data_IF_740633615565
#
_entry.id   IF_740633615565
#
_cell.length_a   1.000
_cell.length_b   1.000
_cell.length_c   1.000
_cell.angle_alpha   90.00
_cell.angle_beta   90.00
_cell.angle_gamma   90.00
#
_symmetry.space_group_name_H-M   'P 1'
#
loop_
_entity.id
_entity.type
_entity.pdbx_description
1 polymer ?
#
# COMPACT_ATOMS: atom_id res chain seq x y z
N UNK A 1 1.09 -5.06 14.15
CA UNK A 1 1.67 -5.02 12.57
C UNK A 1 1.67 -6.64 12.89
N UNK A 2 1.58 -7.02 11.30
CA UNK A 2 1.39 -9.08 11.13
C UNK A 2 2.47 -9.68 11.14
N UNK A 3 2.49 -10.44 11.54
CA UNK A 3 4.29 -11.48 11.96
C UNK A 3 4.70 -11.72 10.30
N UNK A 4 6.05 -11.80 10.70
CA UNK A 4 6.85 -11.66 9.13
C UNK A 4 6.92 -12.45 8.50
N UNK A 5 5.87 -13.80 8.69
CA UNK A 5 6.00 -15.08 7.48
C UNK A 5 4.05 -14.31 6.99
N UNK A 6 3.36 -13.90 7.42
CA UNK A 6 2.00 -13.20 7.08
C UNK A 6 2.18 -11.91 6.08
N UNK A 7 3.12 -11.35 6.38
CA UNK A 7 3.82 -10.41 5.47
C UNK A 7 4.02 -10.90 3.98
N UNK A 8 5.04 -11.60 4.42
CA UNK A 8 6.03 -12.25 3.12
C UNK A 8 4.59 -12.92 2.00
N UNK A 9 3.91 -13.89 3.30
CA UNK A 9 2.83 -14.31 2.19
C UNK A 9 1.47 -13.04 1.53
N UNK A 10 1.48 -12.21 2.20
CA UNK A 10 0.43 -10.80 1.75
C UNK A 10 1.31 -10.08 0.54
N UNK A 11 2.77 -9.95 0.92
CA UNK A 11 3.25 -9.64 -0.16
C UNK A 11 2.82 -9.96 -1.55
N UNK A 12 3.40 -11.52 -1.63
CA UNK A 12 3.64 -12.30 -2.79
C UNK A 12 2.31 -12.72 -3.31
N UNK A 13 0.98 -12.59 -2.32
CA UNK A 13 -0.41 -13.01 -2.98
C UNK A 13 -0.96 -11.91 -3.75
N UNK A 14 -0.59 -10.60 -3.34
CA UNK A 14 -1.02 -9.20 -3.32
C UNK A 14 -0.59 -8.39 -4.46
N UNK A 15 0.96 -8.87 -4.54
CA UNK A 15 1.70 -8.38 -5.98
C UNK A 15 1.54 -9.17 -7.64
N UNK A 16 0.99 -10.47 -7.65
CA UNK A 16 0.25 -11.58 -8.56
C UNK A 16 -1.02 -11.22 -8.94
N UNK A 17 -1.30 -10.39 -8.18
CA UNK A 17 -3.44 -10.01 -8.89
C UNK A 17 -3.37 -8.65 -9.36
N UNK A 18 -3.51 -8.29 -10.96
CA UNK A 18 -3.81 -7.60 -12.37
C UNK A 18 -4.27 -6.55 -11.60
N UNK A 19 -3.30 -5.62 -12.34
CA UNK A 19 -3.57 -3.93 -11.97
C UNK A 19 -4.61 -3.11 -12.41
N UNK A 20 -4.95 -2.31 -12.04
CA UNK A 20 -5.99 -1.21 -12.72
C UNK A 20 -4.81 -0.61 -13.60
N UNK A 21 -4.97 -0.90 -14.82
CA UNK A 21 -4.85 -0.34 -16.25
C UNK A 21 -5.43 1.06 -16.90
N UNK A 22 -4.70 1.89 -17.14
CA UNK A 22 -5.77 2.63 -18.70
C UNK A 22 -5.00 2.06 -19.71
N UNK A 23 -5.61 1.52 -20.48
CA UNK A 23 -5.19 0.21 -22.14
C UNK A 23 -3.66 -0.34 -21.57
N UNK A 24 -2.96 0.02 -21.97
CA UNK A 24 -1.29 -1.16 -21.35
C UNK A 24 -0.75 -0.48 -20.80
N UNK A 25 -0.74 0.44 -19.78
CA UNK A 25 -0.23 1.30 -19.13
C UNK A 25 -0.93 1.01 -17.69
N UNK A 26 -0.09 0.74 -16.73
CA UNK A 26 0.06 0.56 -15.16
C UNK A 26 -0.25 1.76 -15.09
N UNK A 27 -1.64 2.26 -14.12
CA UNK A 27 -1.53 3.53 -13.19
C UNK A 27 -1.02 3.87 -12.41
N UNK A 28 0.47 5.47 -12.63
CA UNK A 28 1.21 5.26 -11.47
C UNK A 28 0.90 4.92 -10.38
N UNK A 29 -0.33 5.26 -9.68
CA UNK A 29 -0.02 5.23 -8.28
C UNK A 29 0.03 3.75 -7.57
N UNK A 30 -1.00 3.16 -8.51
CA UNK A 30 -0.60 1.65 -8.26
C UNK A 30 1.06 0.79 -8.95
N UNK A 31 0.90 1.37 -9.68
CA UNK A 31 2.61 1.03 -9.69
C UNK A 31 3.64 1.69 -8.47
N UNK A 32 3.24 2.33 -8.12
CA UNK A 32 4.19 2.80 -6.66
C UNK A 32 3.57 2.25 -5.56
N UNK A 33 1.88 1.59 -5.04
CA UNK A 33 1.47 1.16 -4.65
C UNK A 33 2.07 -0.53 -4.38
N UNK A 34 2.46 -0.58 -5.48
CA UNK A 34 2.77 -1.96 -6.04
C UNK A 34 4.77 -2.19 -5.90
N UNK A 35 5.58 -1.06 -5.76
CA UNK A 35 6.80 -1.37 -5.52
C UNK A 35 6.73 -1.04 -3.63
N UNK A 36 5.67 -0.94 -2.78
CA UNK A 36 5.36 -0.94 -1.70
C UNK A 36 4.83 -2.15 -0.85
N UNK A 37 4.55 -3.15 -1.95
CA UNK A 37 4.06 -4.57 -1.82
C UNK A 37 4.66 -5.22 -1.57
N UNK A 38 5.55 -5.20 -2.60
CA UNK A 38 6.84 -5.76 -3.04
C UNK A 38 7.98 -6.04 -2.08
N UNK A 39 8.14 -4.64 -1.36
CA UNK A 39 9.54 -4.36 -0.65
C UNK A 39 9.46 -4.75 0.81
N UNK A 40 10.50 -5.08 1.17
CA UNK A 40 10.71 -5.35 2.97
C UNK A 40 9.93 -3.99 3.51
N UNK A 41 9.65 -4.78 4.67
CA UNK A 41 8.75 -3.52 5.56
C UNK A 41 9.20 -2.67 6.09
N UNK A 42 10.80 -3.20 6.70
CA UNK A 42 11.77 -1.98 6.65
C UNK A 42 12.33 -1.19 5.93
N UNK A 43 11.78 -1.39 4.29
CA UNK A 43 12.33 -0.67 3.41
C UNK A 43 11.00 0.46 3.20
N UNK A 44 9.94 -0.05 3.94
CA UNK A 44 8.49 0.95 3.56
C UNK A 44 8.32 2.77 4.03
N UNK A 45 9.01 2.71 5.05
CA UNK A 45 9.60 4.35 5.22
C UNK A 45 10.03 5.30 4.48
N UNK A 46 11.32 4.71 4.24
CA UNK A 46 11.89 5.26 2.80
C UNK A 46 11.56 5.13 1.67
N UNK A 47 10.35 4.36 0.76
CA UNK A 47 9.85 4.19 -0.29
C UNK A 47 8.96 4.94 -0.44
N UNK A 48 7.82 5.07 1.16
CA UNK A 48 7.14 6.39 1.35
C UNK A 48 7.51 8.41 0.93
N UNK A 49 8.48 8.18 1.82
CA UNK A 49 8.77 9.77 1.74
C UNK A 49 9.38 9.73 0.63
N UNK A 50 10.09 9.10 -0.11
CA UNK A 50 10.85 9.00 -1.45
C UNK A 50 10.02 9.17 -2.59
N UNK A 51 8.43 8.32 -2.56
CA UNK A 51 7.67 8.28 -3.24
C UNK A 51 6.57 9.44 -3.36
N UNK A 52 5.78 9.60 -2.00
CA UNK A 52 5.40 10.82 -1.86
C UNK A 52 5.89 11.98 -2.19
N UNK A 53 4.58 13.37 -2.29
CA UNK A 53 5.28 14.69 -2.58
C UNK A 53 5.99 15.27 -1.41
N UNK A 54 5.64 14.40 0.18
CA UNK A 54 5.90 14.95 1.14
C UNK A 54 7.74 15.34 0.95
N UNK A 55 8.47 14.42 0.41
CA UNK A 55 9.50 14.00 0.28
C UNK A 55 9.86 14.08 -1.49
N UNK A 56 9.48 15.35 -1.79
CA UNK A 56 9.80 15.29 -3.32
C UNK A 56 9.51 14.29 -4.48
N UNK A 57 8.81 13.30 -3.93
CA UNK A 57 8.54 12.56 -4.81
C UNK A 57 7.07 13.07 -5.12
N UNK A 58 6.34 12.65 -6.37
CA UNK A 58 5.18 13.08 -7.26
C UNK A 58 4.10 12.42 -6.88
N UNK A 59 3.89 11.31 -6.43
CA UNK A 59 2.50 11.14 -5.73
C UNK A 59 1.94 11.66 -4.64
N UNK A 60 0.06 12.29 -4.77
CA UNK A 60 0.32 12.90 -3.42
C UNK A 60 -0.40 11.78 -2.42
N UNK A 61 -0.37 12.22 -1.28
CA UNK A 61 -1.06 11.27 0.14
C UNK A 61 -2.23 10.83 -0.70
N UNK A 62 -3.14 11.75 -0.97
CA UNK A 62 -4.64 11.95 -1.46
C UNK A 62 -5.05 10.59 -2.33
N UNK A 63 -4.21 10.80 -3.33
CA UNK A 63 -4.02 9.32 -4.89
C UNK A 63 -4.00 8.65 -4.17
N UNK A 64 -3.01 8.15 -3.10
CA UNK A 64 -1.88 7.16 -2.19
C UNK A 64 -3.47 6.26 -1.89
N UNK A 65 -3.77 7.02 -1.02
CA UNK A 65 -4.98 6.33 0.08
C UNK A 65 -5.96 5.70 -1.02
N UNK A 66 -6.48 6.82 -1.93
CA UNK A 66 -7.79 6.40 -2.95
C UNK A 66 -7.19 4.97 -3.62
N UNK A 67 -5.78 5.04 -4.23
CA UNK A 67 -5.42 3.81 -4.77
C UNK A 67 -5.43 2.21 -3.91
N UNK A 68 -4.97 2.35 -2.08
CA UNK A 68 -5.16 1.55 -0.89
C UNK A 68 -6.28 1.22 -0.88
N UNK A 69 -7.34 2.30 -0.93
CA UNK A 69 -8.73 1.95 -0.75
C UNK A 69 -9.45 0.60 -1.82
N UNK A 70 -9.12 1.40 -3.19
CA UNK A 70 -9.54 0.30 -4.52
C UNK A 70 -9.24 -0.70 -4.14
N UNK A 71 -7.36 -1.01 -3.68
CA UNK A 71 -6.46 -2.29 -3.46
C UNK A 71 -7.46 -3.43 -2.22
N UNK A 72 -7.77 -2.70 -1.22
CA UNK A 72 -8.69 -3.31 -0.62
C UNK A 72 -10.07 -3.97 -0.76
N UNK A 73 -10.80 -2.61 -1.25
CA UNK A 73 -11.74 -3.56 -1.92
C UNK A 73 -12.38 -4.53 -2.37
N UNK A 74 -11.17 -4.17 -4.34
CA UNK A 74 -10.67 -5.71 -4.86
C UNK A 74 -10.30 -6.66 -4.08
N UNK A 75 -9.88 -6.74 -3.06
CA UNK A 75 -9.45 -7.92 -2.00
C UNK A 75 -10.33 -8.58 -1.81
N UNK A 76 -11.65 -7.81 -0.89
CA UNK A 76 -12.72 -7.78 -0.54
C UNK A 76 -13.76 -8.62 -1.08
N UNK A 77 -13.98 -8.61 -2.61
CA UNK A 77 -14.63 -9.12 -3.43
C UNK A 77 -13.77 -10.30 -4.12
N UNK A 78 -12.70 -10.58 -4.04
CA UNK A 78 -12.09 -11.30 -4.78
C UNK A 78 -11.30 -12.85 -3.83
N UNK A 79 -11.62 -12.51 -2.60
CA UNK A 79 -11.54 -13.64 -1.47
C UNK A 79 -12.36 -13.98 -0.45
N UNK A 80 -12.93 -15.23 -0.48
CA UNK A 80 -14.22 -15.15 0.45
C UNK A 80 -14.20 -14.72 1.61
N UNK A 81 -15.43 -14.20 1.96
CA UNK A 81 -15.62 -13.30 2.90
C UNK A 81 -15.67 -14.02 4.05
N UNK A 82 -14.79 -13.41 5.18
CA UNK A 82 -15.04 -13.86 6.57
C UNK A 82 -13.57 -14.63 6.31
N UNK A 83 -12.93 -15.19 5.50
CA UNK A 83 -11.77 -15.85 5.72
C UNK A 83 -10.43 -15.66 6.47
N UNK A 84 -9.67 -16.07 6.97
CA UNK A 84 -8.47 -16.05 7.38
C UNK A 84 -7.56 -14.91 6.10
N UNK A 85 -7.36 -15.87 5.29
CA UNK A 85 -6.80 -15.04 3.97
C UNK A 85 -7.64 -13.67 3.50
N UNK A 86 -8.71 -13.33 3.91
CA UNK A 86 -8.98 -11.99 3.77
C UNK A 86 -8.34 -10.99 3.86
N UNK A 87 -8.72 -11.60 5.81
CA UNK A 87 -8.19 -10.92 6.65
C UNK A 87 -6.61 -10.34 6.48
N UNK A 88 -5.67 -11.45 6.41
CA UNK A 88 -4.49 -10.92 6.49
C UNK A 88 -4.39 -10.08 5.09
N UNK A 89 -4.38 -9.81 4.20
CA UNK A 89 -4.52 -9.63 2.87
C UNK A 89 -4.80 -8.33 3.53
N UNK A 90 -6.34 -7.62 3.77
CA UNK A 90 -6.66 -6.92 4.21
C UNK A 90 -5.89 -5.60 5.37
N UNK A 91 -5.46 -6.57 6.54
CA UNK A 91 -4.62 -6.01 7.79
C UNK A 91 -3.29 -5.61 6.74
N UNK A 92 -2.70 -5.97 5.94
CA UNK A 92 -1.18 -5.86 5.12
C UNK A 92 -1.53 -4.70 4.39
N UNK A 93 -2.70 -4.29 3.84
CA UNK A 93 -2.74 -3.20 2.95
C UNK A 93 -3.23 -1.88 3.91
N UNK A 94 -3.98 -2.01 4.88
CA UNK A 94 -4.05 -1.09 6.12
C UNK A 94 -2.85 -0.91 6.91
N UNK A 95 -2.10 -1.73 7.02
CA UNK A 95 -0.64 -1.12 7.45
C UNK A 95 0.26 -0.59 6.68
N UNK A 96 -0.32 -0.50 5.39
CA UNK A 96 0.81 0.37 4.48
C UNK A 96 -0.06 1.84 4.47
N UNK A 97 -1.20 1.62 4.67
CA UNK A 97 -2.08 3.18 4.62
C UNK A 97 -1.81 3.78 5.99
N UNK A 98 -1.64 2.97 7.08
CA UNK A 98 -1.53 3.33 8.55
C UNK A 98 0.01 4.03 8.95
N UNK A 99 0.87 3.21 7.74
CA UNK A 99 2.71 4.09 8.01
C UNK A 99 2.43 4.98 7.23
N UNK A 100 1.66 5.30 6.05
CA UNK A 100 1.65 6.40 5.50
C UNK A 100 0.88 7.75 5.94
N UNK A 101 -0.12 7.42 6.69
CA UNK A 101 -0.68 8.45 7.72
C UNK A 101 0.53 8.80 8.82
N UNK A 102 1.18 7.69 9.77
CA UNK A 102 2.62 8.55 10.16
C UNK A 102 3.43 9.39 10.00
N UNK A 103 3.64 8.86 8.75
CA UNK A 103 4.83 9.21 7.51
C UNK A 103 4.40 10.97 7.56
N UNK A 104 3.50 11.18 6.69
CA UNK A 104 2.27 12.18 6.70
C UNK A 104 2.35 13.21 7.93
N UNK A 105 1.52 12.77 8.97
CA UNK A 105 1.41 13.69 10.33
C UNK A 105 2.98 13.92 10.80
N UNK A 106 3.75 12.62 11.05
CA UNK A 106 5.38 13.15 11.71
C UNK A 106 6.00 13.96 10.79
N UNK A 107 5.54 14.45 9.30
CA UNK A 107 6.35 15.37 8.28
C UNK A 107 5.53 16.85 8.25
N UNK A 108 4.49 16.97 8.66
CA UNK A 108 3.71 18.41 8.67
C UNK A 108 3.09 18.63 10.17
N UNK A 109 3.30 17.83 10.83
CA UNK A 109 3.18 18.00 12.31
C UNK A 109 4.63 18.35 12.92
N UNK A 110 6.07 18.50 12.11
CA UNK A 110 7.26 19.28 12.04
C UNK A 110 7.31 20.84 11.96
N UNK A 111 6.29 21.66 11.41
CA UNK A 111 6.45 22.84 11.21
C UNK A 111 5.77 23.23 12.14
N UNK A 112 5.65 23.11 13.44
CA UNK A 112 5.84 23.93 14.63
C UNK A 112 6.87 24.05 15.51
#
# INVERSE_FOLDING_TARGET
MLQKVLQIYASKTLSKRSYAKKGSEVLRFESFLESVIKAPEESWNKLLIDGLTIGKGDISPEDFYVVIKKRIERTLIRTEGGSYQQRILVEYLQGIESRTEEIVQAIQGKEL
#
